data_IF_868279017455
#
_entry.id   IF_868279017455
#
_cell.length_a   1.000
_cell.length_b   1.000
_cell.length_c   1.000
_cell.angle_alpha   90.00
_cell.angle_beta   90.00
_cell.angle_gamma   90.00
#
_symmetry.space_group_name_H-M   'P 1'
#
loop_
_entity.id
_entity.type
_entity.pdbx_description
1 polymer ?
#
# COMPACT_ATOMS: atom_id res chain seq x y z
N UNK A 1 -7.81 21.56 -1.45
CA UNK A 1 -8.20 20.20 -0.60
C UNK A 1 -9.71 19.52 -1.10
N UNK A 2 -9.39 18.29 -0.87
CA UNK A 2 -10.79 16.99 -0.87
C UNK A 2 -11.50 17.72 0.77
N UNK A 3 -12.91 17.57 0.59
CA UNK A 3 -14.02 18.29 1.97
C UNK A 3 -14.94 17.26 1.51
N UNK A 4 -15.86 16.27 2.06
CA UNK A 4 -16.49 15.29 1.44
C UNK A 4 -16.77 14.96 0.24
N UNK A 5 -15.15 14.32 -0.18
CA UNK A 5 -14.79 13.59 -1.15
C UNK A 5 -15.10 14.33 -2.74
N UNK A 6 -14.76 16.01 -2.25
CA UNK A 6 -15.06 16.61 -3.46
C UNK A 6 -13.91 17.34 -3.69
N UNK A 7 -13.79 18.06 -4.42
CA UNK A 7 -11.98 18.92 -4.25
C UNK A 7 -12.57 20.18 -4.29
N UNK A 8 -11.58 20.97 -3.16
CA UNK A 8 -12.35 22.23 -2.91
C UNK A 8 -11.06 23.23 -3.12
N UNK A 9 -11.45 24.20 -4.07
CA UNK A 9 -10.14 25.20 -4.21
C UNK A 9 -10.41 26.82 -3.45
N UNK A 10 -9.46 26.87 -2.38
CA UNK A 10 -9.51 28.31 -1.91
C UNK A 10 -9.08 29.18 -2.56
N UNK A 11 -9.63 30.06 -3.11
CA UNK A 11 -8.76 31.26 -3.88
C UNK A 11 -8.89 32.73 -2.16
N UNK A 12 -7.64 33.02 -2.08
CA UNK A 12 -7.94 34.40 -1.21
C UNK A 12 -7.20 35.62 -1.79
N UNK A 13 -7.79 36.71 -2.24
CA UNK A 13 -7.70 37.72 -2.05
C UNK A 13 -7.88 38.68 -0.91
N UNK A 14 -8.62 39.95 -1.68
CA UNK A 14 -9.24 40.98 -0.64
C UNK A 14 -10.47 40.16 -0.11
N UNK A 15 -11.21 39.26 -0.58
CA UNK A 15 -12.29 38.45 0.11
C UNK A 15 -11.70 36.94 0.23
N UNK A 16 -12.26 36.40 0.74
CA UNK A 16 -12.07 34.75 0.36
C UNK A 16 -13.32 34.12 -0.43
N UNK A 17 -13.05 33.33 -1.60
CA UNK A 17 -13.67 32.32 -2.45
C UNK A 17 -13.25 30.80 -2.06
N UNK A 18 -14.28 30.59 -2.05
CA UNK A 18 -14.69 28.66 -2.33
C UNK A 18 -15.03 28.17 -3.60
N UNK A 19 -14.46 27.64 -4.39
CA UNK A 19 -15.10 26.94 -5.62
C UNK A 19 -14.43 25.62 -5.19
N UNK A 20 -15.83 24.58 -5.14
CA UNK A 20 -15.71 23.08 -5.14
C UNK A 20 -16.21 22.28 -6.38
N UNK A 21 -15.40 21.62 -7.15
CA UNK A 21 -15.94 20.47 -7.89
C UNK A 21 -17.17 20.04 -7.21
N UNK A 22 -18.27 20.13 -8.04
CA UNK A 22 -19.35 19.27 -7.93
C UNK A 22 -19.63 17.68 -8.21
N UNK A 23 -18.29 17.01 -8.52
CA UNK A 23 -18.10 15.66 -8.77
C UNK A 23 -16.65 15.21 -7.66
N UNK A 24 -17.29 14.26 -7.15
CA UNK A 24 -16.72 13.29 -6.25
C UNK A 24 -15.15 12.97 -7.48
N UNK A 25 -13.88 12.97 -6.25
CA UNK A 25 -12.35 12.72 -7.12
C UNK A 25 -11.93 12.10 -6.55
N UNK A 26 -12.38 10.70 -6.28
CA UNK A 26 -12.20 9.68 -5.37
C UNK A 26 -12.06 8.37 -6.13
N UNK A 27 -12.28 8.26 -7.44
CA UNK A 27 -12.87 6.89 -8.20
C UNK A 27 -11.35 7.09 -9.36
N UNK A 28 -10.56 7.39 -9.62
CA UNK A 28 -9.15 6.80 -10.48
C UNK A 28 -9.70 7.45 -11.39
N UNK A 29 -10.42 8.63 -11.85
CA UNK A 29 -11.11 9.15 -13.01
C UNK A 29 -10.09 9.93 -12.90
N UNK A 30 -9.54 11.07 -14.16
CA UNK A 30 -9.21 12.48 -14.05
C UNK A 30 -10.47 13.27 -14.74
N UNK A 31 -10.26 13.91 -13.87
CA UNK A 31 -11.39 15.22 -13.45
C UNK A 31 -10.63 16.17 -13.67
N UNK A 32 -11.14 17.70 -14.51
CA UNK A 32 -10.85 18.76 -14.50
C UNK A 32 -11.21 19.70 -13.72
N UNK A 33 -10.82 20.91 -13.18
CA UNK A 33 -11.44 21.74 -12.40
C UNK A 33 -10.77 23.10 -12.66
N UNK A 34 -12.29 23.90 -12.64
CA UNK A 34 -12.20 25.26 -12.24
C UNK A 34 -11.45 26.31 -13.31
N UNK A 35 -12.28 27.28 -13.97
CA UNK A 35 -12.55 28.86 -14.21
C UNK A 35 -12.72 29.25 -13.22
N UNK A 36 -11.84 29.80 -12.86
CA UNK A 36 -12.05 30.86 -11.53
C UNK A 36 -12.40 32.59 -12.14
N UNK A 37 -13.89 33.00 -11.82
CA UNK A 37 -14.04 34.59 -12.65
C UNK A 37 -13.36 35.30 -11.57
N UNK A 38 -12.53 36.33 -12.20
CA UNK A 38 -12.18 37.42 -12.13
C UNK A 38 -10.35 37.49 -11.86
N UNK A 39 -9.57 38.25 -11.94
CA UNK A 39 -8.22 38.66 -12.35
C UNK A 39 -7.49 37.74 -11.21
N UNK A 40 -6.40 37.23 -11.44
CA UNK A 40 -5.89 36.70 -10.07
C UNK A 40 -5.29 37.72 -9.13
N UNK A 41 -5.02 37.16 -7.96
CA UNK A 41 -3.97 38.14 -6.70
C UNK A 41 -3.19 37.82 -7.52
N UNK A 42 -1.89 38.29 -7.66
CA UNK A 42 -0.43 38.68 -8.14
C UNK A 42 0.38 37.59 -6.58
N UNK A 43 0.44 36.16 -6.94
CA UNK A 43 1.21 35.49 -5.70
C UNK A 43 1.92 34.98 -6.67
N UNK A 44 3.67 35.17 -5.62
CA UNK A 44 4.91 35.03 -6.40
C UNK A 44 5.30 33.35 -6.09
N UNK A 45 4.57 32.55 -4.97
CA UNK A 45 4.42 31.03 -5.12
C UNK A 45 3.49 30.31 -5.36
N UNK A 46 3.44 29.30 -6.37
CA UNK A 46 2.29 28.85 -6.32
C UNK A 46 2.71 27.03 -5.72
N UNK A 47 2.07 26.14 -4.90
CA UNK A 47 1.99 25.51 -4.13
C UNK A 47 0.51 24.05 -4.78
N UNK A 48 1.38 22.87 -5.12
CA UNK A 48 0.43 22.34 -6.04
C UNK A 48 0.84 21.58 -4.57
N UNK A 49 -0.68 20.28 -4.58
CA UNK A 49 -0.69 19.06 -3.73
C UNK A 49 -0.57 18.89 -2.16
N UNK A 50 0.27 19.99 -1.69
CA UNK A 50 0.64 20.22 -0.41
C UNK A 50 1.24 21.59 0.07
N UNK A 51 1.37 22.23 1.21
CA UNK A 51 1.74 22.98 2.20
C UNK A 51 3.30 22.65 2.58
N UNK A 52 3.90 23.62 2.30
CA UNK A 52 5.60 23.44 2.57
C UNK A 52 6.13 22.83 4.60
N UNK A 53 7.15 22.29 4.30
CA UNK A 53 6.38 21.70 5.95
C UNK A 53 6.94 23.29 6.71
N UNK A 54 6.55 23.50 8.02
CA UNK A 54 7.33 24.17 9.28
C UNK A 54 8.44 24.92 9.22
N UNK A 55 9.58 25.57 9.23
CA UNK A 55 9.22 26.64 9.09
C UNK A 55 8.86 27.68 8.02
N UNK A 56 8.87 27.30 6.60
CA UNK A 56 8.38 27.62 5.22
C UNK A 56 6.96 28.02 5.32
N UNK A 57 5.90 27.29 6.32
CA UNK A 57 4.43 27.73 6.50
C UNK A 57 4.22 28.57 6.82
N UNK A 58 5.24 29.51 7.27
CA UNK A 58 5.04 30.21 8.33
C UNK A 58 3.76 31.54 7.54
N UNK A 59 3.85 31.44 6.47
CA UNK A 59 3.18 32.87 5.62
C UNK A 59 1.88 32.31 5.36
N UNK A 60 1.25 30.99 5.38
CA UNK A 60 0.57 30.79 4.81
C UNK A 60 -0.78 30.11 6.68
N UNK A 61 -2.04 30.85 6.06
CA UNK A 61 -3.00 30.77 7.05
C UNK A 61 -2.95 29.24 8.12
N UNK A 62 -3.30 29.45 8.98
CA UNK A 62 -3.69 28.04 9.74
C UNK A 62 -4.75 26.98 9.00
N UNK A 63 -5.91 27.77 8.88
CA UNK A 63 -6.36 26.64 7.89
C UNK A 63 -5.96 25.98 6.75
N UNK A 64 -4.97 26.08 6.15
CA UNK A 64 -4.40 25.63 5.02
C UNK A 64 -3.15 24.84 5.36
N UNK A 65 -2.54 25.25 6.59
CA UNK A 65 -1.53 24.28 7.01
C UNK A 65 -1.93 23.25 7.94
N UNK A 66 -2.82 22.98 7.99
CA UNK A 66 -3.85 22.27 9.28
C UNK A 66 -4.85 20.83 8.03
N UNK A 67 -4.58 21.13 6.47
CA UNK A 67 -5.03 20.32 5.86
C UNK A 67 -4.81 19.12 5.40
N UNK A 68 -3.20 19.19 6.19
CA UNK A 68 -2.34 17.87 5.32
C UNK A 68 -2.34 17.68 3.84
N UNK A 69 -1.56 17.09 3.11
CA UNK A 69 -1.26 17.10 1.64
C UNK A 69 -2.16 16.67 0.89
N UNK A 70 -2.45 16.87 -0.33
CA UNK A 70 -3.28 16.16 -1.24
C UNK A 70 -2.88 14.53 -1.36
N UNK A 71 -3.84 13.87 -0.73
CA UNK A 71 -3.01 12.10 -2.00
C UNK A 71 -4.21 12.06 -2.97
N UNK A 72 -3.22 11.85 -4.10
CA UNK A 72 -3.61 11.71 -5.49
C UNK A 72 -2.88 12.36 -6.66
N UNK A 73 -3.48 11.93 -7.61
CA UNK A 73 -2.82 12.81 -8.84
C UNK A 73 -3.19 14.25 -9.08
N UNK A 74 -2.10 15.10 -9.53
CA UNK A 74 -2.12 16.14 -10.07
C UNK A 74 -1.78 16.04 -11.69
N UNK A 75 -2.17 16.90 -13.07
CA UNK A 75 -1.58 17.29 -13.91
C UNK A 75 -2.15 18.07 -14.85
N UNK A 76 -1.70 19.33 -15.74
CA UNK A 76 -1.78 20.08 -16.25
C UNK A 76 -2.50 21.21 -15.78
N UNK A 77 -1.33 21.45 -14.69
CA UNK A 77 -1.54 23.05 -13.83
C UNK A 77 -1.47 23.71 -14.90
N UNK A 78 -3.02 24.79 -14.78
CA UNK A 78 -2.39 26.22 -15.78
C UNK A 78 -3.60 27.45 -14.96
N UNK A 79 -2.27 28.35 -14.86
CA UNK A 79 -2.70 29.93 -14.15
C UNK A 79 -2.60 30.62 -15.27
N UNK A 80 -3.83 31.15 -15.26
CA UNK A 80 -3.96 32.37 -16.50
C UNK A 80 -4.04 31.76 -17.85
N UNK A 81 -4.15 31.06 -18.13
CA UNK A 81 -3.90 30.24 -19.46
C UNK A 81 -2.36 29.77 -20.03
N UNK A 82 -1.44 29.75 -18.49
CA UNK A 82 -0.62 29.65 -18.91
C UNK A 82 -0.20 28.22 -18.03
N UNK A 83 0.55 27.36 -18.57
CA UNK A 83 0.81 25.79 -18.35
C UNK A 83 1.77 26.03 -17.28
N UNK A 84 1.65 25.52 -16.35
CA UNK A 84 3.37 24.88 -15.09
C UNK A 84 3.26 24.07 -15.53
N UNK A 85 4.93 24.31 -15.60
CA UNK A 85 5.59 23.29 -15.74
C UNK A 85 6.03 22.60 -14.29
N UNK A 86 5.45 21.39 -14.30
CA UNK A 86 5.53 20.55 -12.41
C UNK A 86 6.73 19.60 -12.59
N UNK A 87 7.31 19.70 -13.58
CA UNK A 87 8.48 18.55 -13.64
C UNK A 87 10.30 19.59 -13.23
N UNK A 88 9.78 20.60 -14.06
CA UNK A 88 11.52 21.15 -14.08
C UNK A 88 11.61 21.26 -12.68
N UNK A 89 10.88 22.06 -11.80
CA UNK A 89 11.29 21.73 -10.62
C UNK A 89 11.34 21.50 -9.62
N UNK A 90 11.85 20.27 -9.95
CA UNK A 90 12.05 18.64 -9.08
C UNK A 90 13.33 18.88 -7.90
N UNK A 91 13.42 20.01 -7.87
CA UNK A 91 14.82 20.25 -6.11
C UNK A 91 13.63 20.76 -5.15
N UNK A 92 12.39 21.45 -5.89
CA UNK A 92 11.41 21.64 -4.87
C UNK A 92 10.11 20.99 -4.56
N UNK A 93 10.59 19.99 -4.86
CA UNK A 93 9.25 18.71 -4.28
C UNK A 93 9.65 18.21 -3.53
N UNK A 94 8.75 17.66 -2.44
CA UNK A 94 8.75 17.03 -1.46
C UNK A 94 8.01 16.05 -1.26
N UNK A 95 8.40 14.65 -0.77
CA UNK A 95 7.68 13.31 -1.00
C UNK A 95 6.86 13.39 -2.47
N UNK A 96 6.80 13.69 -3.68
CA UNK A 96 5.94 13.71 -4.56
C UNK A 96 6.48 12.58 -5.63
N UNK A 97 5.56 11.45 -6.46
CA UNK A 97 6.24 10.44 -6.95
C UNK A 97 5.25 10.55 -8.49
N UNK A 98 5.78 9.72 -9.59
CA UNK A 98 4.98 9.74 -10.48
C UNK A 98 3.65 9.25 -10.44
N UNK A 99 2.71 9.16 -11.02
CA UNK A 99 1.57 8.71 -11.75
C UNK A 99 0.99 7.60 -11.81
N UNK A 100 0.57 6.53 -11.94
CA UNK A 100 0.04 5.76 -13.15
C UNK A 100 -1.32 6.74 -13.49
N UNK A 101 -0.71 6.11 -15.02
CA UNK A 101 -2.01 6.60 -15.60
C UNK A 101 -3.79 5.80 -15.60
N UNK A 102 -3.65 4.74 -15.05
CA UNK A 102 -4.81 4.09 -14.37
C UNK A 102 -4.68 3.55 -13.28
N UNK A 103 -5.39 3.37 -12.53
CA UNK A 103 -5.91 2.50 -11.48
C UNK A 103 -6.83 1.89 -10.90
N UNK A 104 -6.71 0.96 -10.13
CA UNK A 104 -7.74 0.57 -9.10
C UNK A 104 -7.51 0.76 -8.18
N UNK A 105 -8.14 0.52 -7.13
CA UNK A 105 -8.43 0.93 -5.53
C UNK A 105 -7.52 -0.37 -4.84
N UNK A 106 -6.32 0.11 -4.63
CA UNK A 106 -5.54 -0.86 -4.02
C UNK A 106 -4.14 -0.41 -3.44
N UNK A 107 -3.48 -0.79 -2.42
CA UNK A 107 -2.30 -0.15 -2.14
C UNK A 107 -1.40 -1.14 -3.60
N UNK A 108 -0.32 0.45 -4.16
CA UNK A 108 0.99 -0.54 -4.27
C UNK A 108 1.74 -0.36 -3.90
N UNK A 109 2.83 -1.51 -3.91
CA UNK A 109 4.08 -1.57 -3.07
C UNK A 109 5.11 -1.64 -4.43
N UNK A 110 5.67 -0.62 -4.68
CA UNK A 110 7.45 -0.78 -5.61
C UNK A 110 8.58 -1.72 -5.47
N UNK A 111 8.90 -2.28 -4.21
CA UNK A 111 10.22 -3.29 -3.88
C UNK A 111 10.94 -2.57 -2.77
N UNK A 112 10.36 -0.77 -2.55
CA UNK A 112 11.22 -0.26 -1.31
C UNK A 112 10.12 -0.01 0.09
N UNK A 113 8.84 -0.41 -0.41
CA UNK A 113 7.72 -0.54 0.43
C UNK A 113 7.50 -1.44 1.66
N UNK A 114 6.57 -0.74 2.65
CA UNK A 114 6.43 -1.85 3.46
C UNK A 114 5.22 -0.93 4.48
N UNK A 115 4.36 -1.96 5.32
CA UNK A 115 3.61 -1.49 6.31
C UNK A 115 3.80 -2.52 7.21
N UNK A 116 3.01 -1.91 8.87
CA UNK A 116 3.66 -2.47 9.82
C UNK A 116 2.18 -2.35 10.74
N UNK A 117 1.83 -3.72 11.44
CA UNK A 117 0.30 -3.45 12.46
C UNK A 117 1.07 -3.88 13.66
N UNK A 118 0.68 -3.36 14.39
CA UNK A 118 0.91 -3.83 15.79
C UNK A 118 -0.36 -4.56 16.57
N UNK A 119 0.19 -5.46 17.60
CA UNK A 119 -0.55 -5.98 18.30
C UNK A 119 -1.42 -7.08 17.69
N UNK A 120 -0.59 -7.72 17.24
CA UNK A 120 -1.51 -8.75 16.20
C UNK A 120 -0.97 -9.84 17.38
N UNK A 121 -2.18 -10.86 18.11
CA UNK A 121 -2.29 -11.87 18.91
C UNK A 121 -1.61 -13.21 18.32
N UNK A 122 -0.51 -13.71 18.61
CA UNK A 122 -0.04 -14.92 17.89
C UNK A 122 -0.53 -16.20 17.41
N UNK A 123 -2.15 -16.74 17.97
CA UNK A 123 -3.32 -17.43 17.98
C UNK A 123 -3.72 -16.77 16.01
N UNK A 124 -3.87 -15.46 15.89
CA UNK A 124 -4.39 -15.05 14.82
C UNK A 124 -4.62 -15.53 14.05
N UNK A 125 -5.46 -15.38 12.82
CA UNK A 125 -5.18 -15.58 11.56
C UNK A 125 -4.94 -14.56 10.97
N UNK A 126 -4.01 -14.59 9.63
CA UNK A 126 -3.84 -13.44 9.21
C UNK A 126 -3.77 -13.46 7.48
N UNK A 127 -4.41 -12.81 6.90
CA UNK A 127 -4.97 -13.05 4.99
C UNK A 127 -4.22 -11.87 4.55
N UNK A 128 -4.06 -11.73 3.43
CA UNK A 128 -3.34 -10.78 2.40
C UNK A 128 -4.34 -11.25 1.15
N UNK A 129 -4.78 -10.19 0.49
CA UNK A 129 -5.12 -10.45 -1.15
C UNK A 129 -4.33 -9.53 -1.82
N UNK A 130 -3.24 -10.42 -2.35
CA UNK A 130 -2.27 -9.47 -3.42
C UNK A 130 -2.29 -10.45 -4.57
N UNK A 131 -1.92 -9.23 -5.54
CA UNK A 131 -1.26 -9.15 -6.92
C UNK A 131 -0.11 -9.09 -7.42
N UNK A 132 0.87 -10.19 -8.06
CA UNK A 132 2.51 -9.71 -8.56
C UNK A 132 2.39 -10.30 -9.88
N UNK A 133 3.22 -9.59 -10.48
CA UNK A 133 4.36 -10.41 -11.33
C UNK A 133 5.41 -10.82 -11.11
N UNK A 134 6.16 -10.32 -10.12
CA UNK A 134 7.28 -10.64 -9.54
C UNK A 134 7.27 -12.20 -8.79
N UNK A 135 8.48 -13.00 -9.14
CA UNK A 135 8.06 -14.38 -8.67
C UNK A 135 9.21 -14.37 -7.14
N UNK A 136 9.24 -13.42 -6.93
CA UNK A 136 9.62 -13.10 -5.33
C UNK A 136 9.48 -12.18 -4.71
N UNK A 137 9.16 -11.88 -3.37
CA UNK A 137 8.87 -10.66 -2.39
C UNK A 137 8.22 -11.01 -1.00
N UNK A 138 8.52 -10.50 -0.13
CA UNK A 138 7.97 -10.67 1.23
C UNK A 138 6.25 -10.17 1.33
N UNK A 139 5.53 -11.12 1.80
CA UNK A 139 4.17 -10.92 2.15
C UNK A 139 3.88 -11.18 3.00
N UNK A 140 4.39 -11.05 4.33
CA UNK A 140 4.09 -11.37 5.76
C UNK A 140 5.44 -11.43 6.62
N UNK A 141 6.08 -10.81 7.07
CA UNK A 141 6.95 -11.22 8.33
C UNK A 141 6.85 -10.30 9.74
N UNK A 142 6.63 -11.36 10.42
CA UNK A 142 7.18 -11.31 12.25
C UNK A 142 7.97 -12.18 13.24
N UNK A 143 8.09 -11.57 14.31
CA UNK A 143 9.48 -12.52 14.55
C UNK A 143 8.80 -14.24 14.48
N UNK A 144 9.90 -14.74 14.25
CA UNK A 144 9.56 -16.50 14.10
C UNK A 144 8.53 -17.07 12.81
N UNK A 145 8.06 -15.76 11.67
CA UNK A 145 7.02 -15.98 11.30
C UNK A 145 7.58 -15.29 9.82
N UNK A 146 8.14 -16.69 8.41
CA UNK A 146 7.96 -15.39 6.97
C UNK A 146 6.80 -16.07 6.49
N UNK A 147 5.73 -15.03 5.57
CA UNK A 147 5.41 -15.62 4.46
C UNK A 147 5.64 -14.82 3.38
N UNK A 148 6.78 -15.44 2.13
CA UNK A 148 7.10 -14.84 1.28
C UNK A 148 6.20 -15.71 -0.45
N UNK A 149 6.68 -15.07 -1.21
CA UNK A 149 6.20 -15.23 -2.98
C UNK A 149 7.81 -15.95 -2.98
N UNK A 150 7.96 -17.28 -3.50
CA UNK A 150 9.69 -17.58 -3.89
C UNK A 150 9.03 -19.24 -4.94
N UNK A 151 9.61 -18.27 -6.33
CA UNK A 151 9.78 -18.95 -7.37
C UNK A 151 8.25 -19.11 -8.09
N UNK A 152 7.00 -18.52 -8.04
CA UNK A 152 5.91 -18.71 -8.15
C UNK A 152 4.87 -18.88 -7.29
N UNK A 153 5.45 -19.43 -5.87
CA UNK A 153 4.96 -20.11 -4.70
C UNK A 153 4.49 -19.24 -3.78
N UNK A 154 3.90 -19.79 -2.89
CA UNK A 154 3.78 -18.76 -1.34
C UNK A 154 4.69 -19.88 -0.30
N UNK A 155 5.40 -19.84 0.07
CA UNK A 155 6.11 -20.20 1.16
C UNK A 155 6.35 -19.64 2.49
N UNK A 156 5.48 -20.88 3.19
CA UNK A 156 5.73 -20.14 4.58
C UNK A 156 6.76 -20.69 5.64
N UNK A 157 7.83 -20.12 6.39
CA UNK A 157 8.83 -20.57 7.16
C UNK A 157 8.87 -20.12 8.49
N UNK A 158 9.15 -21.29 9.33
CA UNK A 158 9.05 -20.61 11.20
C UNK A 158 10.65 -20.80 11.49
N UNK A 159 10.90 -20.09 12.59
CA UNK A 159 11.90 -20.01 12.71
C UNK A 159 11.78 -20.31 14.25
N UNK A 160 12.53 -20.53 14.78
CA UNK A 160 13.36 -20.80 16.49
C UNK A 160 14.37 -20.46 16.28
N UNK A 161 14.66 -19.40 17.22
CA UNK A 161 16.44 -19.01 17.67
C UNK A 161 17.24 -18.68 16.53
N UNK A 162 16.45 -18.42 15.76
CA UNK A 162 17.61 -18.41 14.32
C UNK A 162 17.13 -19.33 13.42
N UNK A 163 16.91 -20.50 13.67
CA UNK A 163 17.02 -21.67 13.09
C UNK A 163 15.29 -22.07 12.60
N UNK A 164 15.36 -22.63 10.90
CA UNK A 164 13.80 -23.08 10.43
C UNK A 164 13.67 -24.01 11.25
N UNK A 165 12.59 -24.30 11.79
CA UNK A 165 11.79 -24.81 12.74
C UNK A 165 10.55 -25.75 11.77
N UNK A 166 10.28 -25.17 10.50
CA UNK A 166 9.35 -26.00 9.75
C UNK A 166 8.87 -25.05 8.43
N UNK A 167 8.46 -25.36 7.73
CA UNK A 167 8.04 -24.99 6.02
C UNK A 167 6.55 -25.98 5.61
N UNK A 168 6.41 -24.77 4.92
CA UNK A 168 4.94 -25.36 3.87
C UNK A 168 5.01 -24.26 2.58
N UNK A 169 4.83 -24.87 2.03
CA UNK A 169 4.34 -24.33 0.33
C UNK A 169 3.50 -24.46 -0.23
N UNK A 170 2.24 -23.54 -1.00
CA UNK A 170 1.19 -23.68 -2.36
C UNK A 170 1.19 -22.82 -3.02
N UNK A 171 0.94 -23.45 -4.45
CA UNK A 171 0.65 -23.00 -5.31
C UNK A 171 -0.73 -21.91 -5.31
N UNK A 172 -0.90 -21.49 -6.41
CA UNK A 172 -2.74 -20.18 -6.42
C UNK A 172 -3.12 -21.89 -7.03
N UNK A 173 -4.41 -21.56 -7.10
CA UNK A 173 -5.77 -22.51 -7.47
C UNK A 173 -5.45 -22.11 -9.19
N UNK A 174 -5.45 -22.82 -9.88
CA UNK A 174 -5.30 -22.75 -11.10
C UNK A 174 -6.74 -23.19 -12.29
N UNK A 175 -7.38 -22.55 -13.64
CA UNK A 175 -8.51 -22.89 -14.18
C UNK A 175 -10.30 -22.45 -13.36
N UNK A 176 -10.59 -22.22 -14.92
CA UNK A 176 -11.95 -21.87 -14.57
C UNK A 176 -12.89 -23.03 -14.32
N UNK A 177 -13.50 -22.75 -12.92
CA UNK A 177 -14.65 -24.04 -12.61
C UNK A 177 -14.87 -24.37 -13.64
N UNK A 178 -15.02 -25.99 -14.18
CA UNK A 178 -15.47 -26.66 -15.30
C UNK A 178 -14.34 -27.46 -16.33
N UNK A 179 -12.68 -26.87 -16.37
CA UNK A 179 -12.24 -28.01 -16.87
C UNK A 179 -11.63 -28.77 -15.92
N UNK A 180 -12.07 -30.03 -15.84
CA UNK A 180 -11.21 -31.32 -15.16
C UNK A 180 -9.96 -31.34 -14.64
N UNK A 181 -9.41 -30.86 -14.17
CA UNK A 181 -8.36 -30.72 -13.56
C UNK A 181 -7.85 -29.47 -12.59
N UNK A 182 -7.67 -29.37 -11.54
CA UNK A 182 -7.43 -28.40 -10.53
C UNK A 182 -5.42 -27.91 -10.76
N UNK A 183 -5.45 -27.52 -11.74
CA UNK A 183 -3.89 -27.22 -12.26
C UNK A 183 -3.37 -25.94 -11.53
N UNK A 184 -2.87 -26.62 -10.29
CA UNK A 184 -1.66 -25.74 -9.56
C UNK A 184 -1.18 -24.61 -10.11
N UNK A 185 -1.50 -23.33 -10.22
CA UNK A 185 -0.60 -22.13 -10.92
C UNK A 185 0.20 -21.27 -9.92
N UNK A 186 1.11 -20.49 -11.03
CA UNK A 186 1.99 -19.74 -9.87
C UNK A 186 1.65 -18.33 -9.53
N UNK A 187 1.00 -17.72 -8.55
CA UNK A 187 0.80 -16.58 -7.81
C UNK A 187 1.35 -15.38 -8.29
N UNK A 188 2.73 -15.57 -9.41
CA UNK A 188 2.74 -14.58 -9.69
C UNK A 188 2.09 -14.12 -11.06
N UNK A 189 1.04 -14.38 -11.72
CA UNK A 189 0.72 -14.33 -12.38
C UNK A 189 -0.01 -13.28 -12.97
N UNK A 190 -0.18 -12.35 -12.09
CA UNK A 190 -0.75 -11.02 -12.30
C UNK A 190 -2.05 -10.87 -11.95
N UNK A 191 -2.94 -11.80 -11.33
CA UNK A 191 -4.60 -11.97 -10.99
C UNK A 191 -4.57 -11.82 -9.29
N UNK A 192 -5.36 -11.72 -8.73
CA UNK A 192 -5.60 -11.30 -6.80
C UNK A 192 -5.20 -12.92 -6.80
N UNK A 193 -4.81 -13.16 -5.78
CA UNK A 193 -4.73 -14.29 -4.75
C UNK A 193 -4.95 -14.08 -3.39
N UNK A 194 -5.47 -14.99 -2.73
CA UNK A 194 -5.71 -15.02 -1.24
C UNK A 194 -4.50 -15.81 -0.77
N UNK A 195 -3.27 -15.30 0.14
CA UNK A 195 -2.37 -16.02 1.30
C UNK A 195 -2.94 -16.08 2.40
N UNK A 196 -2.59 -16.83 3.15
CA UNK A 196 -3.60 -16.68 5.07
C UNK A 196 -2.32 -17.66 5.75
N UNK A 197 -2.23 -17.25 6.95
CA UNK A 197 -1.45 -18.94 7.90
C UNK A 197 -2.64 -18.17 9.21
N UNK A 198 -2.78 -19.60 9.68
CA UNK A 198 -3.18 -19.69 11.09
C UNK A 198 -2.52 -21.33 11.99
N UNK A 199 -1.73 -20.52 12.76
CA UNK A 199 -0.94 -21.49 13.54
C UNK A 199 0.17 -21.85 12.51
N UNK A 200 0.27 -23.09 12.32
CA UNK A 200 1.47 -24.08 11.18
C UNK A 200 0.79 -24.65 10.09
N UNK A 201 -0.65 -24.06 9.81
CA UNK A 201 -1.44 -24.00 8.37
C UNK A 201 -1.13 -22.45 7.26
N UNK A 202 -0.54 -22.89 6.10
CA UNK A 202 -1.15 -21.92 5.12
C UNK A 202 -2.17 -22.44 4.04
N UNK A 203 -2.79 -21.21 3.79
CA UNK A 203 -4.18 -21.11 2.46
C UNK A 203 -3.40 -20.82 1.70
N UNK A 204 -3.37 -21.04 0.39
CA UNK A 204 -3.89 -20.61 -0.98
C UNK A 204 -5.07 -20.36 -1.29
N UNK A 205 -5.68 -19.90 -1.98
CA UNK A 205 -6.87 -19.50 -2.57
C UNK A 205 -7.60 -20.15 -2.14
N UNK A 206 -8.56 -21.25 -2.90
CA UNK A 206 -9.37 -22.19 -2.71
C UNK A 206 -8.61 -23.86 -2.27
N UNK A 207 -7.25 -23.64 -2.31
CA UNK A 207 -6.48 -25.03 -2.41
C UNK A 207 -6.76 -25.32 -0.61
N UNK A 208 -6.68 -26.71 -0.61
CA UNK A 208 -6.68 -27.20 0.65
C UNK A 208 -5.11 -27.15 1.45
N UNK A 209 -5.27 -26.36 2.93
CA UNK A 209 -4.08 -25.92 3.93
C UNK A 209 -3.22 -26.77 3.80
N UNK A 210 -2.04 -26.10 3.01
CA UNK A 210 -0.14 -27.18 3.36
C UNK A 210 -0.09 -26.57 4.48
N UNK A 211 0.48 -27.84 5.93
CA UNK A 211 0.83 -27.37 6.65
C UNK A 211 2.43 -27.55 6.62
N UNK A 212 2.98 -26.96 7.97
CA UNK A 212 4.49 -26.91 8.52
C UNK A 212 4.80 -28.24 8.46
N UNK A 213 6.30 -28.81 7.66
CA UNK A 213 7.00 -30.16 8.12
C UNK A 213 8.13 -29.46 8.37
N UNK A 214 9.04 -29.93 9.16
CA UNK A 214 8.66 -30.83 10.36
C UNK A 214 7.47 -30.66 11.16
N UNK A 215 6.51 -31.47 11.27
CA UNK A 215 5.38 -29.96 12.19
C UNK A 215 5.77 -29.98 14.00
N UNK A 216 6.84 -29.30 14.28
CA UNK A 216 7.29 -29.23 15.11
C UNK A 216 6.32 -28.23 15.88
N UNK A 217 5.34 -28.98 17.01
CA UNK A 217 4.47 -28.11 17.72
C UNK A 217 5.16 -27.60 18.09
N UNK A 218 5.06 -26.23 18.47
CA UNK A 218 5.64 -25.18 19.32
C UNK A 218 3.68 -25.21 20.70
N UNK A 219 4.36 -26.01 22.19
CA UNK A 219 3.58 -25.78 22.75
C UNK A 219 4.17 -24.32 23.12
N UNK A 220 3.11 -23.10 22.47
CA UNK A 220 3.60 -21.83 22.66
C UNK A 220 2.59 -21.48 24.10
N UNK A 221 3.23 -21.01 25.28
CA UNK A 221 3.04 -20.34 26.29
C UNK A 221 2.40 -18.94 25.78
N UNK A 222 1.09 -18.13 26.36
CA UNK A 222 0.77 -16.83 25.76
C UNK A 222 2.07 -16.30 25.73
N UNK A 223 2.24 -16.12 23.89
CA UNK A 223 3.50 -14.77 23.96
C UNK A 223 2.42 -13.83 23.46
N UNK A 224 3.48 -12.14 23.81
CA UNK A 224 2.90 -11.06 24.04
C UNK A 224 2.22 -10.73 22.15
N UNK A 225 1.87 -9.70 22.10
CA UNK A 225 1.17 -9.35 20.95
C UNK A 225 2.49 -9.03 19.99
N UNK A 226 2.21 -9.37 18.91
CA UNK A 226 3.34 -9.18 18.00
C UNK A 226 3.35 -7.64 16.99
N UNK A 227 4.26 -7.16 16.65
CA UNK A 227 4.91 -6.57 14.95
C UNK A 227 4.49 -7.23 13.97
N UNK A 228 3.87 -6.95 13.05
CA UNK A 228 3.49 -7.83 11.89
C UNK A 228 4.06 -6.70 10.71
N UNK A 229 4.80 -7.47 10.00
CA UNK A 229 5.63 -6.36 8.97
C UNK A 229 4.35 -7.16 7.69
N UNK A 230 3.99 -6.19 6.88
CA UNK A 230 3.01 -6.98 5.05
C UNK A 230 4.18 -5.81 4.25
N UNK A 231 4.16 -6.69 3.25
CA UNK A 231 4.46 -6.64 1.77
C UNK A 231 6.21 -6.18 1.89
N UNK A 232 6.89 -6.06 3.25
CA UNK A 232 8.41 -6.47 3.30
C UNK A 232 8.73 -5.65 4.92
N UNK A 233 9.94 -5.68 4.54
CA UNK A 233 10.57 -5.14 6.34
C UNK A 233 11.41 -3.73 6.05
N UNK A 234 11.99 -3.21 7.20
CA UNK A 234 13.05 -2.19 7.14
C UNK A 234 14.34 -3.02 6.97
N UNK A 235 15.29 -2.71 6.60
CA UNK A 235 16.46 -3.35 6.32
C UNK A 235 17.14 -3.27 7.57
N UNK A 236 18.26 -4.38 7.60
CA UNK A 236 18.21 -4.70 9.40
C UNK A 236 17.26 -5.19 10.51
N UNK A 237 16.37 -5.67 10.08
CA UNK A 237 15.19 -6.35 10.93
C UNK A 237 15.94 -7.63 11.07
N UNK A 238 16.60 -7.81 12.15
CA UNK A 238 17.52 -8.98 12.54
C UNK A 238 16.86 -10.39 12.95
N UNK A 239 15.69 -10.52 12.68
CA UNK A 239 14.88 -11.68 12.91
C UNK A 239 14.51 -12.33 11.50
N UNK A 240 14.45 -11.49 10.58
CA UNK A 240 14.39 -12.09 9.02
C UNK A 240 16.16 -12.63 8.53
N UNK A 241 16.20 -14.21 8.15
CA UNK A 241 16.91 -14.87 7.80
C UNK A 241 17.97 -13.80 6.60
N UNK A 242 19.08 -13.14 7.15
CA UNK A 242 19.96 -12.87 5.95
C UNK A 242 20.07 -13.38 4.75
N UNK A 243 20.14 -12.61 3.68
CA UNK A 243 20.72 -13.54 2.29
C UNK A 243 19.47 -12.83 1.08
N UNK A 244 19.25 -11.93 1.20
CA UNK A 244 18.78 -11.46 -0.15
C UNK A 244 17.23 -11.52 -0.10
N UNK A 245 16.69 -11.77 0.13
CA UNK A 245 14.89 -11.58 0.69
C UNK A 245 14.53 -9.70 0.18
N UNK A 246 14.10 -9.44 -1.01
CA UNK A 246 13.32 -8.31 -1.30
C UNK A 246 12.07 -8.24 -0.92
N UNK A 247 11.65 -6.68 -0.44
CA UNK A 247 10.39 -6.38 -0.53
C UNK A 247 9.55 -6.79 -1.98
N UNK A 248 8.49 -7.05 -1.47
CA UNK A 248 7.34 -7.36 -2.43
C UNK A 248 6.93 -6.28 -3.41
N UNK A 249 6.49 -6.78 -4.44
CA UNK A 249 6.50 -5.76 -5.54
C UNK A 249 5.42 -6.24 -6.54
N UNK A 250 4.04 -5.30 -6.45
CA UNK A 250 2.68 -5.61 -6.58
C UNK A 250 1.62 -5.06 -5.72
N UNK A 251 0.59 -5.10 -6.03
CA UNK A 251 -0.81 -4.48 -5.19
C UNK A 251 -1.29 -5.58 -4.22
N UNK A 252 -1.53 -4.96 -3.06
CA UNK A 252 -2.52 -5.14 -1.95
C UNK A 252 -3.64 -5.13 -2.02
N UNK A 253 -5.03 -5.54 -2.19
CA UNK A 253 -6.30 -4.81 -1.76
C UNK A 253 -6.56 -4.87 -0.42
N UNK A 254 -6.48 -5.57 0.74
CA UNK A 254 -6.63 -6.60 1.68
C UNK A 254 -6.00 -7.13 2.47
N UNK A 255 -6.10 -6.55 3.68
CA UNK A 255 -5.28 -6.97 5.03
C UNK A 255 -6.29 -7.73 6.12
N UNK A 256 -6.39 -8.97 6.56
CA UNK A 256 -6.62 -9.48 7.79
C UNK A 256 -6.51 -9.82 8.85
N UNK A 257 -6.50 -9.53 9.76
CA UNK A 257 -5.80 -10.42 11.20
C UNK A 257 -7.19 -10.22 12.19
N UNK A 258 -7.42 -11.50 12.49
CA UNK A 258 -8.13 -12.35 13.33
C UNK A 258 -9.59 -12.28 12.77
N UNK A 259 -9.99 -12.22 11.56
CA UNK A 259 -10.88 -11.93 10.57
C UNK A 259 -11.46 -10.87 10.53
N UNK A 260 -10.94 -9.91 11.29
CA UNK A 260 -11.50 -8.42 10.94
C UNK A 260 -10.24 -7.84 9.51
N UNK A 261 -10.83 -7.08 8.52
CA UNK A 261 -9.79 -6.38 7.71
C UNK A 261 -9.03 -5.18 8.38
N UNK A 262 -8.34 -4.60 7.88
CA UNK A 262 -7.33 -3.77 9.28
C UNK A 262 -7.38 -2.64 8.00
N UNK A 263 -8.03 -1.53 8.14
CA UNK A 263 -7.81 -0.41 7.64
C UNK A 263 -6.23 0.29 7.36
N UNK A 264 -5.90 0.36 5.71
CA UNK A 264 -4.35 1.47 5.64
C UNK A 264 -4.24 2.53 6.71
N UNK A 265 -4.93 3.06 6.97
CA UNK A 265 -5.27 4.23 7.85
C UNK A 265 -4.58 3.80 9.41
N UNK A 266 -5.03 2.68 9.64
CA UNK A 266 -4.91 1.90 10.98
C UNK A 266 -3.50 1.27 11.08
N UNK A 267 -2.63 1.64 10.01
CA UNK A 267 -1.37 1.02 10.03
C UNK A 267 -0.18 1.86 9.91
N UNK A 268 1.41 1.71 10.12
CA UNK A 268 2.33 2.79 9.61
C UNK A 268 2.88 2.49 8.39
N UNK A 269 2.70 3.42 7.14
CA UNK A 269 3.11 2.87 5.66
C UNK A 269 4.27 3.32 5.76
N UNK A 270 5.23 2.70 4.76
CA UNK A 270 6.74 3.34 4.52
C UNK A 270 6.51 3.25 2.66
N UNK A 271 6.05 4.26 2.03
CA UNK A 271 6.73 4.71 0.44
C UNK A 271 5.60 3.83 -0.43
N UNK A 272 4.42 3.11 0.46
CA UNK A 272 3.08 2.73 0.15
C UNK A 272 2.20 3.72 -0.87
N UNK A 273 1.83 3.13 -1.96
CA UNK A 273 0.82 4.31 -2.74
C UNK A 273 -0.39 3.73 -2.36
N UNK A 274 -1.22 4.41 -1.27
CA UNK A 274 -2.20 4.13 -1.23
C UNK A 274 -3.66 4.15 -2.49
N UNK A 275 -4.63 3.26 -2.30
CA UNK A 275 -5.35 3.53 -3.70
C UNK A 275 -5.11 4.01 -5.06
N UNK A 276 -3.79 3.37 -5.34
CA UNK A 276 -2.88 4.07 -6.49
C UNK A 276 -2.62 2.64 -7.18
N UNK A 277 -2.88 1.75 -7.30
CA UNK A 277 -2.61 -0.28 -7.42
C UNK A 277 -2.86 0.17 -9.40
N UNK A 278 -1.87 0.08 -10.19
CA UNK A 278 -1.95 0.41 -11.53
C UNK A 278 -2.47 -0.81 -12.38
N UNK A 279 -4.22 -0.34 -12.89
CA UNK A 279 -4.68 -1.09 -13.92
C UNK A 279 -3.68 -2.35 -14.87
N UNK A 280 -4.14 -3.65 -15.23
CA UNK A 280 -2.83 -4.58 -15.95
C UNK A 280 -3.99 -4.22 -17.24
#
# INVERSE_FOLDING_TARGET
>A
MIRDGKLKLVVRGRKRRELALDAFVADGTWRSSARAPGPPPRAHRLYVGGAPPPPAARMLPPAISRVGGFVGCVRRVSVNNRAEDLVRDARDHHAVGQCFPDVEQAAYFAGDAYAAVNGVEESAEVRIKFRSSAPRGILLAAEGLLLELRDGKVVLTRYSEGSETGRAESWGAGGEEGAGGAGARAVCDGRWHVAGVRGAALSVDRLPPARLTPALLHDAAPAPPRLLYVAGAPEGTADLPDGGRENFKGCIAEVWVGGRAVSWSEMKTHNVLLDSCPKR
#
